data_IF_288488284359
#
_entry.id   IF_288488284359
#
_cell.length_a   1.000
_cell.length_b   1.000
_cell.length_c   1.000
_cell.angle_alpha   90.00
_cell.angle_beta   90.00
_cell.angle_gamma   90.00
#
_symmetry.space_group_name_H-M   'P 1'
#
loop_
_entity.id
_entity.type
_entity.pdbx_description
1 polymer ?
#
# COMPACT_ATOMS: atom_id res chain seq x y z
N UNK A 1 4.98 -19.79 -44.68
CA UNK A 1 3.45 -18.61 -44.43
C UNK A 1 3.92 -18.24 -42.77
N UNK A 2 3.53 -16.73 -43.16
CA UNK A 2 3.60 -15.84 -41.97
C UNK A 2 2.83 -16.02 -40.77
N UNK A 3 2.75 -15.92 -39.48
CA UNK A 3 1.83 -15.10 -38.32
C UNK A 3 0.79 -15.95 -37.93
N UNK A 4 2.05 -16.55 -37.16
CA UNK A 4 1.23 -17.08 -35.75
C UNK A 4 1.92 -16.32 -34.90
N UNK A 5 0.49 -15.70 -33.97
CA UNK A 5 0.54 -14.51 -32.92
C UNK A 5 1.43 -15.13 -32.15
N UNK A 6 2.43 -14.23 -31.36
CA UNK A 6 3.11 -14.29 -30.41
C UNK A 6 2.57 -13.78 -28.80
N UNK A 7 1.66 -15.46 -28.42
CA UNK A 7 0.68 -15.27 -27.13
C UNK A 7 1.76 -15.01 -25.95
N UNK A 8 2.93 -14.36 -26.33
CA UNK A 8 3.67 -14.57 -24.71
C UNK A 8 3.83 -13.34 -24.18
N UNK A 9 2.85 -12.28 -25.12
CA UNK A 9 3.57 -10.90 -24.30
C UNK A 9 2.78 -9.75 -23.90
N UNK A 10 1.59 -10.16 -23.22
CA UNK A 10 0.55 -9.70 -22.33
C UNK A 10 0.68 -9.80 -20.83
N UNK A 11 1.59 -11.46 -20.47
CA UNK A 11 1.26 -11.99 -18.88
C UNK A 11 3.15 -10.94 -18.57
N UNK A 12 3.79 -11.35 -19.17
CA UNK A 12 5.28 -10.91 -18.72
C UNK A 12 5.15 -9.12 -18.79
N UNK A 13 5.26 -8.53 -19.54
CA UNK A 13 4.95 -6.96 -18.94
C UNK A 13 3.66 -6.79 -17.69
N UNK A 14 2.71 -7.63 -17.47
CA UNK A 14 1.53 -7.65 -16.75
C UNK A 14 2.71 -7.30 -14.91
N UNK A 15 2.97 -8.72 -15.12
CA UNK A 15 3.70 -9.15 -14.28
C UNK A 15 5.38 -7.82 -13.95
N UNK A 16 5.83 -7.49 -14.84
CA UNK A 16 6.69 -6.39 -14.64
C UNK A 16 6.48 -5.13 -14.12
N UNK A 17 5.52 -4.63 -14.49
CA UNK A 17 4.48 -3.52 -14.29
C UNK A 17 4.30 -3.12 -12.47
N UNK A 18 3.58 -4.43 -12.63
CA UNK A 18 3.61 -4.94 -11.20
C UNK A 18 4.64 -4.90 -9.71
N UNK A 19 6.05 -5.65 -10.35
CA UNK A 19 6.76 -5.83 -9.36
C UNK A 19 7.93 -4.12 -9.37
N UNK A 20 7.57 -3.55 -10.77
CA UNK A 20 7.74 -1.91 -10.43
C UNK A 20 6.87 -1.32 -9.23
N UNK A 21 5.99 -1.43 -9.65
CA UNK A 21 4.83 -0.59 -8.81
C UNK A 21 5.08 -1.00 -7.57
N UNK A 22 4.87 -1.99 -7.14
CA UNK A 22 5.78 -2.74 -5.68
C UNK A 22 6.93 -1.73 -5.37
N UNK A 23 7.44 -1.75 -6.05
CA UNK A 23 9.05 -1.53 -5.53
C UNK A 23 9.14 0.22 -5.57
N UNK A 24 8.44 1.01 -6.44
CA UNK A 24 8.04 2.09 -6.47
C UNK A 24 7.29 2.41 -5.40
N UNK A 25 6.24 2.23 -4.49
CA UNK A 25 5.61 1.78 -3.13
C UNK A 25 6.69 1.31 -2.21
N UNK A 26 7.63 0.24 -1.96
CA UNK A 26 8.30 0.18 -1.22
C UNK A 26 9.25 1.50 -0.77
N UNK A 27 9.87 2.17 -1.88
CA UNK A 27 11.19 3.06 -1.67
C UNK A 27 10.26 4.18 -1.40
N UNK A 28 8.99 4.15 -1.68
CA UNK A 28 8.20 5.72 -1.45
C UNK A 28 7.48 5.72 -0.27
N UNK A 29 8.63 5.74 1.05
CA UNK A 29 8.27 6.55 2.07
C UNK A 29 7.36 7.90 2.36
N UNK A 30 6.07 7.16 2.44
CA UNK A 30 5.11 8.55 2.43
C UNK A 30 5.14 9.01 3.98
N UNK A 31 6.12 9.86 4.08
CA UNK A 31 6.37 10.51 5.74
C UNK A 31 4.47 10.90 5.70
N UNK A 32 3.75 10.02 6.32
CA UNK A 32 2.41 10.63 6.94
C UNK A 32 1.88 10.98 8.79
N UNK A 33 2.33 12.31 8.43
CA UNK A 33 2.43 12.85 10.34
C UNK A 33 0.79 12.54 10.19
N UNK A 34 0.32 11.83 11.00
CA UNK A 34 -1.28 11.62 12.26
C UNK A 34 -0.33 11.26 13.57
N UNK A 35 -1.60 12.33 13.92
CA UNK A 35 -2.08 12.09 15.37
C UNK A 35 -3.00 10.59 15.75
N UNK A 36 -1.98 9.66 16.22
CA UNK A 36 -2.69 8.03 16.64
C UNK A 36 -3.92 8.22 18.18
N UNK A 37 -3.94 9.38 18.44
CA UNK A 37 -4.95 9.58 19.20
C UNK A 37 -6.29 10.06 18.68
N UNK A 38 -6.71 10.71 17.64
CA UNK A 38 -7.20 11.35 16.95
C UNK A 38 -7.67 10.58 15.97
N UNK A 39 -9.07 10.15 15.73
CA UNK A 39 -9.52 9.32 14.79
C UNK A 39 -9.69 9.69 13.53
N UNK A 40 -9.57 11.28 13.39
CA UNK A 40 -10.13 11.78 12.35
C UNK A 40 -8.94 11.63 11.10
N UNK A 41 -7.44 12.10 12.30
CA UNK A 41 -6.38 12.37 11.48
C UNK A 41 -5.68 11.07 10.98
N UNK A 42 -6.03 9.96 11.92
CA UNK A 42 -5.97 8.80 10.85
C UNK A 42 -6.94 8.47 9.74
N UNK A 43 -8.20 8.54 9.85
CA UNK A 43 -8.39 8.43 8.61
C UNK A 43 -8.29 9.38 7.56
N UNK A 44 -7.75 10.78 7.78
CA UNK A 44 -7.14 11.82 6.67
C UNK A 44 -5.67 10.97 6.77
N UNK A 45 -5.03 10.07 6.81
CA UNK A 45 -4.07 9.63 6.46
C UNK A 45 -4.24 8.59 5.85
N UNK A 46 -5.24 7.55 6.20
CA UNK A 46 -5.32 6.10 5.05
C UNK A 46 -5.64 7.12 4.39
N UNK A 47 -6.79 7.32 4.02
CA UNK A 47 -7.27 8.69 2.83
C UNK A 47 -6.47 9.23 1.63
N UNK A 48 -5.30 9.92 2.38
CA UNK A 48 -3.92 10.59 1.41
C UNK A 48 -3.40 9.55 1.06
N UNK A 49 -2.97 8.24 1.82
CA UNK A 49 -2.21 7.11 1.04
C UNK A 49 -2.67 6.57 0.50
N UNK A 50 -4.07 5.85 0.05
CA UNK A 50 -5.05 5.74 -0.43
C UNK A 50 -4.93 6.34 -1.60
N UNK A 51 -5.21 7.72 -1.86
CA UNK A 51 -5.15 8.48 -2.92
C UNK A 51 -3.73 8.37 -3.58
N UNK A 52 -2.97 8.45 -2.97
CA UNK A 52 -1.72 8.61 -3.54
C UNK A 52 -1.06 7.19 -4.22
N UNK A 53 -1.74 6.18 -3.78
CA UNK A 53 -1.59 4.88 -4.00
C UNK A 53 -2.74 4.64 -5.51
N UNK A 54 -3.83 5.26 -5.80
CA UNK A 54 -4.77 5.55 -6.67
C UNK A 54 -4.28 5.80 -7.93
N UNK A 55 -3.08 7.03 -7.19
CA UNK A 55 -2.44 8.33 -8.40
C UNK A 55 -1.83 7.47 -9.25
N UNK A 56 -0.81 6.60 -8.39
CA UNK A 56 0.26 6.26 -8.85
C UNK A 56 -0.07 4.99 -9.79
N UNK A 57 -1.33 3.93 -9.47
CA UNK A 57 -2.07 3.01 -10.34
C UNK A 57 -2.68 2.99 -10.93
N UNK A 58 -3.07 4.66 -11.51
CA UNK A 58 -3.76 5.26 -12.64
C UNK A 58 -2.85 4.91 -13.86
N UNK A 59 -1.66 5.30 -13.50
CA UNK A 59 -0.26 4.97 -14.48
C UNK A 59 -0.50 3.57 -15.28
N UNK A 60 -1.06 2.64 -14.37
CA UNK A 60 -1.18 1.38 -14.80
C UNK A 60 -2.50 0.56 -14.99
N UNK A 61 -3.62 1.70 -15.39
CA UNK A 61 -4.97 1.47 -15.62
C UNK A 61 -5.17 -0.21 -15.93
N UNK A 62 -4.29 0.06 -17.41
CA UNK A 62 -4.33 -0.56 -18.93
C UNK A 62 -3.95 -2.23 -17.69
N UNK A 63 -3.53 -2.00 -16.79
CA UNK A 63 -2.91 -3.63 -15.83
C UNK A 63 -3.61 -4.10 -15.11
N UNK A 64 -4.73 -4.82 -14.60
CA UNK A 64 -5.62 -5.38 -14.01
C UNK A 64 -4.61 -5.97 -12.40
N UNK A 65 -3.98 -6.12 -12.73
CA UNK A 65 -2.85 -7.18 -11.85
C UNK A 65 -1.92 -6.14 -10.67
N UNK A 66 -2.09 -4.73 -11.25
CA UNK A 66 -1.51 -3.67 -10.52
C UNK A 66 -2.61 -3.05 -9.84
N UNK A 67 -3.90 -3.29 -10.56
CA UNK A 67 -5.03 -2.58 -9.59
C UNK A 67 -5.22 -3.39 -8.34
N UNK A 68 -5.11 -4.56 -8.36
CA UNK A 68 -5.45 -5.38 -7.42
C UNK A 68 -4.24 -5.23 -6.37
N UNK A 69 -3.51 -5.13 -6.78
CA UNK A 69 -1.67 -5.05 -6.29
C UNK A 69 -2.59 -4.11 -5.32
N UNK A 70 -2.75 -2.83 -5.81
CA UNK A 70 -3.09 -1.11 -5.37
C UNK A 70 -4.09 -1.44 -4.00
N UNK A 71 -5.10 -2.28 -4.64
CA UNK A 71 -6.28 -2.45 -3.41
C UNK A 71 -6.07 -3.50 -2.50
N UNK A 72 -4.75 -4.63 -2.56
CA UNK A 72 -4.20 -5.26 -1.18
C UNK A 72 -3.60 -4.23 -0.30
N UNK A 73 -2.38 -3.24 -1.21
CA UNK A 73 -1.49 -2.42 -0.57
C UNK A 73 -2.21 -1.09 0.22
N UNK A 74 -3.60 -0.76 -0.19
CA UNK A 74 -4.44 -0.04 0.68
C UNK A 74 -5.19 -0.29 1.96
N UNK A 75 -5.38 -1.79 1.81
CA UNK A 75 -5.39 -3.10 2.94
C UNK A 75 -4.53 -2.77 3.90
N UNK A 76 -3.10 -2.97 3.51
CA UNK A 76 -2.74 -3.38 4.60
C UNK A 76 -2.01 -1.79 5.01
N UNK A 77 -2.02 -0.91 4.48
CA UNK A 77 -1.50 0.10 4.93
C UNK A 77 -2.70 0.68 5.93
N UNK A 78 -3.51 0.88 5.79
CA UNK A 78 -4.85 0.99 6.48
C UNK A 78 -4.31 0.08 7.77
N UNK A 79 -3.97 -1.18 8.14
CA UNK A 79 -3.90 -1.90 9.19
C UNK A 79 -2.64 -1.56 10.02
N UNK A 80 -1.31 -1.28 9.10
CA UNK A 80 -0.37 -0.80 9.86
C UNK A 80 -0.69 0.64 10.00
N UNK A 81 -1.07 1.67 9.67
CA UNK A 81 -1.58 3.05 10.56
C UNK A 81 -2.29 2.87 11.90
N UNK A 82 -3.19 1.81 11.51
CA UNK A 82 -4.09 1.18 12.75
C UNK A 82 -3.35 0.52 14.03
N UNK A 83 -2.44 -0.02 13.63
CA UNK A 83 -0.97 -0.71 14.58
C UNK A 83 0.19 0.11 15.19
N UNK A 84 0.29 0.90 14.02
CA UNK A 84 1.22 2.06 14.99
C UNK A 84 0.19 3.05 15.99
N UNK A 85 -1.25 3.22 15.84
CA UNK A 85 -1.27 3.88 17.34
C UNK A 85 -1.24 2.73 18.53
N UNK A 86 -0.87 1.16 18.30
CA UNK A 86 -0.64 0.17 19.71
C UNK A 86 0.88 0.67 20.03
N UNK A 87 2.10 0.91 19.28
CA UNK A 87 2.74 0.88 19.19
C UNK A 87 3.31 2.12 20.58
N UNK A 88 2.62 2.84 20.40
CA UNK A 88 2.93 4.34 21.58
C UNK A 88 1.71 3.93 22.63
N UNK A 89 2.11 3.08 23.16
CA UNK A 89 1.46 2.11 24.42
C UNK A 89 2.52 1.94 25.40
N UNK A 90 3.12 2.86 26.14
CA UNK A 90 4.35 2.31 26.94
C UNK A 90 4.05 1.45 27.40
N UNK A 91 5.26 0.78 27.69
CA UNK A 91 5.40 -1.33 28.51
C UNK A 91 4.90 -0.43 30.16
N UNK A 92 4.00 -0.51 29.88
CA UNK A 92 3.35 -0.70 31.62
C UNK A 92 2.92 -1.91 32.26
N UNK A 93 4.00 -2.79 31.60
CA UNK A 93 3.87 -3.93 32.86
C UNK A 93 4.20 -3.59 33.99
N UNK A 94 3.76 -2.61 34.68
CA UNK A 94 4.48 -2.41 35.77
C UNK A 94 3.87 -3.25 36.91
N UNK A 95 5.22 -3.31 37.11
CA UNK A 95 5.37 -4.46 38.43
C UNK A 95 4.81 -3.78 39.99
N UNK A 96 3.48 -4.01 40.55
CA UNK A 96 3.31 -3.85 41.49
C UNK A 96 2.65 -5.37 42.63
N UNK A 97 3.73 -6.45 43.16
CA UNK A 97 3.21 -7.09 43.84
C UNK A 97 2.90 -6.26 45.49
N UNK A 98 1.45 -6.87 45.56
CA UNK A 98 0.77 -6.97 46.77
C UNK A 98 -0.15 -8.12 46.76
#
# INVERSE_FOLDING_TARGET
MPRMMEEGGMAGDTAKELTEFVGMLENWSLEVRFDPGDPASVEAAIGAMEAAIDTRAARYSMNPAVQQAAKRMKGAYRQVIREQKNDTSPDEDSDEET
#
